data_IF_599041777536
#
_entry.id   IF_599041777536
#
_cell.length_a   1.000
_cell.length_b   1.000
_cell.length_c   1.000
_cell.angle_alpha   90.00
_cell.angle_beta   90.00
_cell.angle_gamma   90.00
#
_symmetry.space_group_name_H-M   'P 1'
#
loop_
_entity.id
_entity.type
_entity.pdbx_description
1 polymer ?
#
# COMPACT_ATOMS: atom_id res chain seq x y z
N UNK A 1 -14.95 -18.29 21.87
CA UNK A 1 -14.09 -17.17 22.20
C UNK A 1 -12.94 -17.48 20.95
N UNK A 2 -12.70 -16.47 20.98
CA UNK A 2 -11.30 -16.22 19.53
C UNK A 2 -10.10 -16.26 19.83
N UNK A 3 -9.56 -17.64 19.45
CA UNK A 3 -8.26 -18.38 20.06
C UNK A 3 -7.22 -17.09 19.68
N UNK A 4 -6.88 -16.71 18.81
CA UNK A 4 -6.26 -16.14 17.86
C UNK A 4 -6.37 -14.61 17.40
N UNK A 5 -7.43 -13.34 18.38
CA UNK A 5 -7.68 -12.13 17.65
C UNK A 5 -6.43 -11.70 18.25
N UNK A 6 -5.41 -11.61 19.28
CA UNK A 6 -4.51 -10.91 19.17
C UNK A 6 -3.21 -10.95 18.53
N UNK A 7 -3.01 -12.08 17.57
CA UNK A 7 -2.02 -12.16 16.28
C UNK A 7 -2.98 -12.31 15.01
N UNK A 8 -4.14 -12.25 14.75
CA UNK A 8 -5.32 -11.42 13.76
C UNK A 8 -4.97 -9.75 13.68
N UNK A 9 -5.27 -9.80 15.06
CA UNK A 9 -4.77 -7.83 15.39
C UNK A 9 -3.65 -7.29 14.69
N UNK A 10 -2.09 -8.09 15.59
CA UNK A 10 -0.86 -7.85 15.43
C UNK A 10 -0.64 -8.14 13.60
N UNK A 11 -1.19 -9.02 13.11
CA UNK A 11 -0.60 -9.52 11.67
C UNK A 11 -1.40 -7.89 10.75
N UNK A 12 -2.97 -7.99 10.98
CA UNK A 12 -3.41 -6.83 10.31
C UNK A 12 -2.25 -5.45 10.48
N UNK A 13 -2.16 -5.43 11.98
CA UNK A 13 -1.80 -4.29 12.07
C UNK A 13 -0.49 -3.96 11.51
N UNK A 14 0.44 -5.01 11.20
CA UNK A 14 2.29 -5.03 10.38
C UNK A 14 1.53 -4.75 8.53
N UNK A 15 0.27 -5.20 8.53
CA UNK A 15 -0.08 -5.21 6.81
C UNK A 15 -0.41 -3.94 6.99
N UNK A 16 -1.57 -3.35 7.22
CA UNK A 16 -2.13 -1.87 7.47
C UNK A 16 -0.51 -0.69 7.54
N UNK A 17 0.39 -1.48 8.64
CA UNK A 17 1.07 -0.10 8.56
C UNK A 17 2.25 -0.06 7.61
N UNK A 18 2.54 -1.29 6.94
CA UNK A 18 3.83 -1.76 5.65
C UNK A 18 2.75 -0.94 4.88
N UNK A 19 1.61 -1.34 4.07
CA UNK A 19 1.23 -0.56 3.20
C UNK A 19 1.20 0.93 2.98
N UNK A 20 1.10 1.84 4.42
CA UNK A 20 1.09 3.41 4.59
C UNK A 20 2.64 3.52 4.63
N UNK A 21 3.29 2.55 5.01
CA UNK A 21 4.74 3.18 4.95
C UNK A 21 5.15 2.91 3.05
N UNK A 22 5.04 2.00 2.53
CA UNK A 22 5.14 1.84 1.21
C UNK A 22 4.71 3.34 0.67
N UNK A 23 3.53 3.67 0.44
CA UNK A 23 2.95 4.81 0.10
C UNK A 23 3.68 6.10 0.43
N UNK A 24 4.36 6.07 1.35
CA UNK A 24 4.87 6.99 1.70
C UNK A 24 6.56 7.36 1.20
N UNK A 25 7.13 5.88 1.08
CA UNK A 25 8.34 5.82 0.84
C UNK A 25 8.47 6.21 -0.84
N UNK A 26 7.42 5.42 -1.34
CA UNK A 26 8.02 5.82 -2.70
C UNK A 26 7.29 6.79 -3.49
N UNK A 27 6.00 7.63 -2.68
CA UNK A 27 5.87 9.18 -3.18
C UNK A 27 7.53 9.90 -2.64
N UNK A 28 8.05 9.89 -1.67
CA UNK A 28 9.08 10.41 -1.39
C UNK A 28 10.36 10.37 -2.12
N UNK A 29 10.57 9.26 -2.78
CA UNK A 29 11.52 9.00 -3.78
C UNK A 29 11.37 10.16 -5.14
N UNK A 30 10.29 10.33 -6.00
CA UNK A 30 9.69 11.06 -6.61
C UNK A 30 10.48 12.53 -6.30
N UNK A 31 9.64 12.62 -4.69
CA UNK A 31 9.68 14.41 -4.22
C UNK A 31 11.50 14.99 -4.17
N UNK A 32 12.44 13.66 -3.63
CA UNK A 32 13.66 13.55 -3.66
C UNK A 32 14.43 13.95 -4.64
N UNK A 33 14.03 13.40 -5.68
CA UNK A 33 14.57 13.99 -7.13
C UNK A 33 14.22 14.96 -7.59
N UNK A 34 12.92 15.49 -7.31
CA UNK A 34 12.39 17.41 -7.31
C UNK A 34 13.67 17.81 -6.63
N UNK A 35 13.84 17.52 -5.60
CA UNK A 35 13.94 18.91 -4.04
C UNK A 35 16.02 18.22 -4.70
N UNK A 36 16.60 17.51 -4.79
CA UNK A 36 17.73 17.38 -4.96
C UNK A 36 17.87 18.05 -6.60
N UNK A 37 17.26 18.36 -7.56
CA UNK A 37 17.59 19.25 -8.97
C UNK A 37 17.06 20.43 -8.44
N UNK A 38 16.73 21.12 -7.68
CA UNK A 38 16.31 22.37 -6.90
C UNK A 38 17.15 23.25 -6.35
N UNK A 39 18.02 22.02 -4.96
CA UNK A 39 19.16 22.18 -4.45
C UNK A 39 19.86 21.30 -4.50
N UNK A 40 20.97 21.21 -5.15
CA UNK A 40 22.15 19.93 -4.63
C UNK A 40 22.76 19.97 -3.93
N UNK A 41 23.14 20.63 -2.91
CA UNK A 41 23.99 21.10 -2.11
C UNK A 41 24.91 21.54 -1.79
N UNK A 42 25.76 21.08 -3.14
CA UNK A 42 27.13 21.11 -3.37
C UNK A 42 26.99 21.77 -5.34
N UNK A 43 27.86 23.46 -4.89
CA UNK A 43 28.55 23.81 -5.84
C UNK A 43 29.02 22.54 -6.90
N UNK A 44 30.06 22.16 -7.07
CA UNK A 44 30.97 21.18 -7.83
C UNK A 44 28.80 20.70 -8.83
N UNK A 45 28.32 19.42 -7.96
CA UNK A 45 27.40 19.12 -8.31
C UNK A 45 26.18 19.99 -9.18
N UNK A 46 26.26 21.14 -8.99
CA UNK A 46 25.38 21.82 -9.87
C UNK A 46 26.36 22.22 -11.09
N UNK A 47 27.06 22.23 -10.95
CA UNK A 47 27.91 22.84 -12.48
C UNK A 47 27.97 21.55 -13.02
N UNK A 48 28.19 20.60 -12.53
CA UNK A 48 27.84 18.85 -13.71
C UNK A 48 26.30 18.75 -14.05
N UNK A 49 25.33 19.02 -13.30
CA UNK A 49 24.18 18.95 -13.69
C UNK A 49 23.24 19.91 -14.55
N UNK A 50 24.33 21.79 -15.04
CA UNK A 50 24.00 22.39 -15.73
C UNK A 50 24.54 21.78 -17.30
N UNK A 51 25.97 21.14 -17.17
CA UNK A 51 27.38 20.29 -18.04
C UNK A 51 25.60 19.34 -18.98
N UNK A 52 25.60 18.61 -17.97
CA UNK A 52 24.63 17.66 -19.21
C UNK A 52 22.89 17.70 -19.22
N UNK A 53 21.82 19.25 -18.71
CA UNK A 53 20.97 19.55 -19.24
C UNK A 53 20.13 19.23 -17.96
N UNK A 54 19.57 20.29 -17.21
CA UNK A 54 18.50 20.04 -16.54
C UNK A 54 17.14 19.21 -16.56
N UNK A 55 16.76 19.00 -17.95
CA UNK A 55 15.95 18.58 -18.27
C UNK A 55 16.18 16.99 -18.48
N UNK A 56 17.12 16.99 -19.12
CA UNK A 56 17.53 15.33 -19.22
C UNK A 56 18.11 14.37 -18.25
N UNK A 57 18.54 15.08 -17.23
CA UNK A 57 19.20 14.62 -15.80
C UNK A 57 17.80 14.17 -15.39
N UNK A 58 16.45 15.25 -15.11
CA UNK A 58 15.36 15.05 -14.14
C UNK A 58 14.84 13.85 -14.47
N UNK A 59 14.84 13.87 -16.31
CA UNK A 59 14.42 11.97 -16.82
C UNK A 59 15.11 10.98 -16.08
N UNK A 60 16.56 10.88 -16.42
CA UNK A 60 17.19 10.34 -15.95
C UNK A 60 17.26 9.57 -14.75
N UNK A 61 16.54 11.17 -13.50
CA UNK A 61 16.71 10.29 -11.99
C UNK A 61 15.14 9.74 -11.50
N UNK A 62 14.38 10.65 -12.21
CA UNK A 62 12.94 10.09 -12.27
C UNK A 62 12.70 8.70 -13.10
N UNK A 63 13.81 8.11 -13.73
CA UNK A 63 13.43 7.00 -14.36
C UNK A 63 13.99 5.62 -12.98
N UNK A 64 15.13 6.22 -12.33
CA UNK A 64 15.93 5.90 -11.63
C UNK A 64 14.87 5.57 -10.42
N UNK A 65 13.97 6.48 -10.01
CA UNK A 65 13.37 6.36 -8.91
C UNK A 65 11.86 5.69 -9.44
N UNK A 66 11.62 5.90 -10.56
CA UNK A 66 10.69 4.82 -11.18
C UNK A 66 10.97 2.84 -11.00
N UNK A 67 11.73 2.57 -11.12
CA UNK A 67 12.56 1.41 -11.58
C UNK A 67 12.82 1.10 -9.88
N UNK A 68 13.47 1.68 -8.70
CA UNK A 68 13.27 1.69 -7.52
C UNK A 68 11.77 1.66 -7.28
N UNK A 69 10.74 1.95 -7.12
CA UNK A 69 9.55 2.00 -6.47
C UNK A 69 8.93 0.76 -7.56
N UNK A 70 8.83 0.30 -8.51
CA UNK A 70 8.81 -0.92 -9.83
C UNK A 70 8.73 -2.10 -8.03
N UNK A 71 10.05 -2.25 -8.28
CA UNK A 71 10.94 -3.20 -7.01
C UNK A 71 10.18 -3.00 -5.77
N UNK A 72 10.14 -2.03 -5.05
CA UNK A 72 9.36 -1.88 -3.74
C UNK A 72 7.81 -2.46 -3.90
N UNK A 73 7.40 -2.02 -4.78
CA UNK A 73 5.12 -2.48 -5.24
C UNK A 73 5.72 -4.13 -5.36
N UNK A 74 6.50 -4.70 -6.04
CA UNK A 74 6.25 -5.65 -6.85
C UNK A 74 7.21 -6.30 -5.23
N UNK A 75 7.49 -6.48 -4.44
CA UNK A 75 8.09 -7.08 -3.08
C UNK A 75 7.54 -6.81 -2.14
N UNK A 76 6.75 -5.63 -2.02
CA UNK A 76 5.62 -5.20 -1.03
C UNK A 76 3.92 -6.03 -1.44
N UNK A 77 3.43 -6.12 -2.64
CA UNK A 77 2.53 -7.26 -3.17
C UNK A 77 2.96 -8.35 -2.39
N UNK A 78 3.86 -9.26 -2.60
CA UNK A 78 4.54 -10.57 -2.36
C UNK A 78 4.12 -10.88 -0.66
N UNK A 79 4.63 -9.53 0.18
CA UNK A 79 4.93 -9.63 1.14
C UNK A 79 2.62 -9.39 1.84
N UNK A 80 2.11 -8.63 1.07
CA UNK A 80 0.77 -8.75 1.09
C UNK A 80 0.13 -9.82 0.92
N UNK A 81 0.40 -10.40 0.12
CA UNK A 81 0.04 -11.96 -0.29
C UNK A 81 -0.20 -12.67 1.08
N UNK A 82 1.33 -12.27 1.55
CA UNK A 82 1.62 -13.75 2.88
C UNK A 82 1.03 -13.13 4.08
N UNK A 83 1.00 -11.91 4.42
CA UNK A 83 0.03 -11.34 5.15
C UNK A 83 -1.46 -11.88 5.23
N UNK A 84 -1.41 -11.24 4.11
CA UNK A 84 -3.29 -11.88 3.89
C UNK A 84 -3.26 -13.19 4.25
N UNK A 85 -3.00 -13.83 3.62
CA UNK A 85 -2.57 -15.49 3.47
C UNK A 85 -2.74 -16.15 4.70
N UNK A 86 -1.67 -15.74 5.80
CA UNK A 86 -1.57 -15.96 7.29
C UNK A 86 -2.75 -14.91 7.73
N UNK A 87 -3.43 -14.18 7.61
CA UNK A 87 -4.37 -13.78 8.45
C UNK A 87 -5.60 -14.74 8.01
N UNK A 88 -6.03 -14.77 6.98
CA UNK A 88 -6.92 -15.76 6.60
C UNK A 88 -6.74 -16.97 6.99
N UNK A 89 -5.38 -17.59 7.48
CA UNK A 89 -5.69 -19.00 7.97
C UNK A 89 -6.07 -18.71 9.50
N UNK A 90 -5.64 -17.70 10.33
CA UNK A 90 -6.19 -17.31 11.52
C UNK A 90 -7.34 -17.03 11.46
N UNK A 91 -8.09 -16.42 10.69
CA UNK A 91 -10.17 -16.30 10.69
C UNK A 91 -10.71 -17.47 10.53
N UNK A 92 -9.90 -18.32 9.81
CA UNK A 92 -10.67 -20.15 9.54
C UNK A 92 -10.88 -20.41 10.83
N UNK A 93 -9.59 -20.77 11.84
CA UNK A 93 -9.43 -21.73 12.62
C UNK A 93 -10.36 -20.43 13.87
N UNK A 94 -10.34 -19.11 13.84
CA UNK A 94 -11.39 -18.46 14.51
C UNK A 94 -13.03 -18.43 14.22
N UNK A 95 -13.08 -18.41 13.07
CA UNK A 95 -14.35 -18.79 12.34
C UNK A 95 -15.19 -17.51 12.82
N UNK A 96 -14.55 -16.15 12.23
CA UNK A 96 -15.40 -14.54 12.70
C UNK A 96 -16.76 -15.19 11.76
N UNK A 97 -17.49 -13.66 12.16
CA UNK A 97 -18.15 -13.62 11.28
C UNK A 97 -18.50 -13.36 9.54
N UNK A 98 -19.50 -13.46 9.09
CA UNK A 98 -19.10 -13.68 7.36
C UNK A 98 -18.63 -12.27 7.07
N UNK A 99 -19.16 -11.16 7.53
CA UNK A 99 -18.48 -9.68 7.56
C UNK A 99 -16.86 -9.75 7.53
N UNK A 100 -16.18 -10.46 8.40
CA UNK A 100 -14.57 -9.79 8.60
C UNK A 100 -14.45 -10.87 7.24
N UNK A 101 -14.71 -12.22 7.00
CA UNK A 101 -14.50 -12.95 6.42
C UNK A 101 -14.60 -12.54 4.85
N UNK A 102 -15.93 -12.11 4.56
CA UNK A 102 -15.92 -10.95 3.05
C UNK A 102 -14.94 -10.15 3.40
N UNK A 103 -14.82 -9.76 4.08
CA UNK A 103 -13.84 -7.93 3.89
C UNK A 103 -12.40 -8.41 3.91
N UNK A 104 -11.69 -9.66 4.02
CA UNK A 104 -10.85 -10.26 4.33
C UNK A 104 -10.52 -10.88 2.30
N UNK A 105 -11.38 -10.86 2.17
CA UNK A 105 -11.25 -11.64 1.14
C UNK A 105 -11.28 -10.36 0.06
N UNK A 106 -11.72 -9.61 0.06
CA UNK A 106 -11.74 -8.67 -0.96
C UNK A 106 -10.36 -7.81 -0.71
N UNK A 107 -10.30 -7.55 0.63
CA UNK A 107 -8.44 -6.95 0.45
C UNK A 107 -7.72 -7.83 -0.15
N UNK A 108 -7.48 -9.10 -0.02
CA UNK A 108 -6.86 -9.87 -1.29
C UNK A 108 -7.08 -9.94 -2.36
N UNK A 109 -8.34 -9.73 -3.05
CA UNK A 109 -8.96 -9.95 -3.99
C UNK A 109 -8.26 -8.38 -4.91
N UNK A 110 -8.26 -7.09 -3.99
CA UNK A 110 -7.42 -5.87 -4.52
C UNK A 110 -6.37 -6.09 -4.68
N UNK A 111 -5.32 -7.03 -3.93
CA UNK A 111 -4.31 -6.74 -3.48
C UNK A 111 -3.97 -8.00 -5.16
N UNK A 112 -4.45 -8.58 -5.22
CA UNK A 112 -4.48 -10.07 -6.83
C UNK A 112 -4.65 -8.29 -7.86
N UNK A 113 -5.64 -7.99 -7.46
CA UNK A 113 -5.55 -6.80 -8.79
C UNK A 113 -5.15 -6.24 -9.16
N UNK A 114 -4.39 -5.60 -7.97
CA UNK A 114 -3.12 -4.77 -8.26
C UNK A 114 -1.79 -5.48 -8.84
N UNK A 115 -1.77 -6.19 -7.96
CA UNK A 115 -0.26 -7.62 -8.80
C UNK A 115 -0.63 -7.83 -10.14
N UNK A 116 -1.76 -8.39 -11.11
CA UNK A 116 -1.89 -9.72 -11.71
C UNK A 116 -2.41 -8.60 -12.90
N UNK A 117 -3.00 -7.57 -12.44
CA UNK A 117 -3.64 -6.76 -13.53
C UNK A 117 -2.80 -5.44 -14.26
N UNK A 118 -2.37 -4.95 -12.61
CA UNK A 118 -1.98 -3.34 -12.85
C UNK A 118 -0.35 -2.90 -13.06
N UNK A 119 -0.19 -3.83 -12.08
CA UNK A 119 1.76 -3.66 -11.81
C UNK A 119 2.05 -3.85 -12.89
N UNK A 120 2.49 -5.09 -13.33
CA UNK A 120 3.58 -4.95 -14.60
C UNK A 120 3.15 -4.00 -15.93
N UNK A 121 1.88 -3.73 -16.28
CA UNK A 121 1.37 -2.66 -16.98
C UNK A 121 2.28 -1.35 -16.98
N UNK A 122 1.68 -1.32 -15.26
CA UNK A 122 1.97 0.52 -14.62
C UNK A 122 3.67 0.84 -15.11
N UNK A 123 4.05 -0.44 -14.62
CA UNK A 123 5.68 -0.64 -14.77
C UNK A 123 6.06 -0.59 -16.52
N UNK A 124 5.36 -0.89 -17.13
CA UNK A 124 5.85 -1.05 -18.51
C UNK A 124 5.89 0.00 -19.04
N UNK A 125 4.86 0.78 -18.94
CA UNK A 125 4.60 2.34 -19.23
C UNK A 125 5.20 3.31 -18.62
N UNK A 126 5.21 3.24 -17.41
CA UNK A 126 6.01 4.02 -16.64
C UNK A 126 7.93 4.33 -17.26
N UNK A 127 8.10 3.15 -17.48
CA UNK A 127 9.69 3.25 -18.23
C UNK A 127 9.65 4.43 -19.34
N UNK A 128 8.69 4.68 -20.29
CA UNK A 128 8.81 5.39 -21.44
C UNK A 128 7.80 6.40 -21.63
N UNK A 129 6.81 6.61 -19.88
CA UNK A 129 6.14 8.10 -19.81
C UNK A 129 6.41 9.21 -19.97
N UNK A 130 7.70 9.57 -19.23
CA UNK A 130 8.69 11.08 -19.14
C UNK A 130 9.29 11.30 -20.90
N UNK A 131 9.14 10.37 -21.84
CA UNK A 131 9.42 10.71 -22.93
C UNK A 131 8.55 11.05 -23.97
N UNK A 132 7.34 10.72 -23.53
CA UNK A 132 6.20 10.57 -24.20
C UNK A 132 5.57 12.04 -24.40
N UNK A 133 4.60 12.64 -25.94
CA UNK A 133 4.10 14.10 -25.10
C UNK A 133 2.80 13.55 -24.31
N UNK A 134 2.25 14.90 -23.97
CA UNK A 134 1.10 14.44 -23.18
C UNK A 134 -0.13 13.70 -23.94
N UNK A 135 -0.31 14.07 -25.08
CA UNK A 135 -0.92 13.88 -26.17
C UNK A 135 -1.20 12.02 -26.49
N UNK A 136 -0.14 11.59 -26.18
CA UNK A 136 0.08 10.10 -26.39
C UNK A 136 -1.01 9.60 -25.86
N UNK A 137 -1.60 8.25 -26.59
CA UNK A 137 -2.45 7.29 -25.99
C UNK A 137 -1.85 6.80 -24.64
N UNK A 138 -0.47 6.19 -24.78
CA UNK A 138 0.21 5.74 -23.56
C UNK A 138 0.49 6.22 -22.11
N UNK A 139 0.41 7.98 -22.87
CA UNK A 139 0.77 8.24 -21.36
C UNK A 139 -0.64 8.68 -20.67
N UNK A 140 -2.05 8.96 -21.39
CA UNK A 140 -3.05 8.62 -20.88
C UNK A 140 -3.41 7.51 -20.13
N UNK A 141 -2.82 6.51 -20.50
CA UNK A 141 -3.15 4.77 -19.93
C UNK A 141 -2.47 4.95 -19.47
N UNK A 142 -1.29 5.54 -18.89
CA UNK A 142 -0.32 5.21 -18.00
C UNK A 142 -1.07 6.07 -16.51
N UNK A 143 -1.08 7.17 -16.68
CA UNK A 143 -2.31 7.94 -15.67
C UNK A 143 -3.03 7.42 -15.05
N UNK A 144 -4.10 6.97 -16.06
CA UNK A 144 -5.79 6.65 -15.82
C UNK A 144 -5.41 4.95 -14.81
N UNK A 145 -4.16 4.53 -15.77
CA UNK A 145 -3.60 2.74 -14.57
C UNK A 145 -3.23 2.88 -13.41
N UNK A 146 -2.51 4.57 -13.28
CA UNK A 146 -1.90 4.69 -11.93
C UNK A 146 -3.22 5.36 -11.00
N UNK A 147 -3.66 6.48 -11.56
CA UNK A 147 -4.87 6.55 -10.81
C UNK A 147 -6.14 5.63 -10.58
N UNK A 148 -6.18 4.22 -10.99
CA UNK A 148 -7.09 2.89 -10.75
C UNK A 148 -6.23 2.33 -9.53
N UNK A 149 -4.96 2.14 -9.52
CA UNK A 149 -4.32 1.25 -8.76
C UNK A 149 -4.11 1.94 -7.23
N UNK A 150 -4.40 3.71 -7.62
CA UNK A 150 -3.95 4.56 -5.76
C UNK A 150 -5.30 4.35 -5.43
N UNK A 151 -6.19 4.38 -6.44
CA UNK A 151 -8.06 4.24 -5.94
C UNK A 151 -8.29 3.20 -5.36
N UNK A 152 -7.55 1.58 -5.90
CA UNK A 152 -7.82 0.48 -5.37
C UNK A 152 -7.19 0.44 -3.89
N UNK A 153 -5.61 0.74 -4.00
CA UNK A 153 -5.29 0.99 -2.59
C UNK A 153 -5.47 1.62 -1.39
N UNK A 154 -6.01 2.99 -2.22
CA UNK A 154 -6.99 3.44 -0.76
C UNK A 154 -8.42 2.93 0.03
N UNK A 155 -9.06 2.24 -1.26
CA UNK A 155 -9.87 1.29 -0.97
C UNK A 155 -9.45 0.15 -0.12
N UNK A 156 -8.67 -0.38 -0.31
CA UNK A 156 -7.96 -1.59 0.41
C UNK A 156 -7.70 -1.22 1.88
N UNK A 157 -6.66 0.19 2.23
CA UNK A 157 -6.64 0.63 3.60
C UNK A 157 -7.52 0.60 4.54
N UNK A 158 -8.70 1.43 3.60
CA UNK A 158 -10.07 1.96 3.98
C UNK A 158 -10.61 0.96 4.73
N UNK A 159 -10.56 -0.46 4.00
CA UNK A 159 -11.17 -0.95 4.52
C UNK A 159 -10.13 -2.56 5.54
N UNK A 160 -9.09 -2.37 5.51
CA UNK A 160 -8.10 -2.95 6.77
C UNK A 160 -8.43 -2.30 7.50
N UNK A 161 -8.83 -0.93 8.28
CA UNK A 161 -9.36 0.08 9.05
C UNK A 161 -10.46 -0.41 9.39
N UNK A 162 -11.65 -0.43 8.64
CA UNK A 162 -12.67 -0.75 9.29
C UNK A 162 -12.81 -2.48 9.60
N UNK A 163 -11.71 -3.35 9.30
CA UNK A 163 -12.11 -4.78 9.86
C UNK A 163 -11.11 -4.48 10.51
N UNK A 164 -10.26 -3.32 11.22
CA UNK A 164 -9.48 -3.43 12.60
C UNK A 164 -10.84 -2.92 13.50
N UNK A 165 -11.19 -2.33 13.27
CA UNK A 165 -12.62 -1.61 14.03
C UNK A 165 -13.68 -2.85 14.19
N UNK A 166 -13.92 -3.68 13.14
CA UNK A 166 -15.07 -5.01 13.56
C UNK A 166 -14.37 -6.00 14.81
N UNK A 167 -12.93 -6.13 14.71
CA UNK A 167 -11.93 -7.12 15.18
C UNK A 167 -11.97 -6.38 16.61
N UNK A 168 -11.92 -5.31 16.78
CA UNK A 168 -11.96 -4.91 18.18
C UNK A 168 -13.09 -4.28 19.07
N UNK A 169 -14.58 -4.30 17.79
CA UNK A 169 -15.53 -4.39 18.31
C UNK A 169 -16.01 -5.37 19.07
N UNK A 170 -15.92 -6.65 18.50
CA UNK A 170 -16.09 -8.13 19.45
C UNK A 170 -15.34 -7.98 20.60
N UNK A 171 -14.54 -7.60 21.11
CA UNK A 171 -13.40 -7.23 22.25
C UNK A 171 -14.90 -7.29 23.45
N UNK A 172 -15.78 -5.99 23.07
CA UNK A 172 -16.25 -5.15 24.20
C UNK A 172 -17.47 -6.06 24.41
N UNK A 173 -18.29 -7.17 23.82
CA UNK A 173 -19.33 -7.85 23.59
C UNK A 173 -19.08 -8.86 24.57
N UNK A 174 -17.80 -8.97 24.54
CA UNK A 174 -17.98 -10.74 24.99
C UNK A 174 -17.19 -10.22 26.78
N UNK A 175 -16.98 -8.96 27.02
CA UNK A 175 -17.01 -8.61 28.68
C UNK A 175 -18.16 -9.79 29.57
N UNK A 176 -17.71 -10.69 30.27
CA UNK A 176 -19.39 -11.10 31.55
C UNK A 176 -19.91 -9.94 32.09
N UNK A 177 -20.98 -9.40 31.93
CA UNK A 177 -21.99 -8.60 32.58
C UNK A 177 -21.19 -9.09 34.18
N UNK A 178 -20.69 -8.70 34.93
CA UNK A 178 -20.48 -9.56 36.29
C UNK A 178 -22.11 -9.13 36.97
N UNK A 179 -22.66 -10.22 36.97
CA UNK A 179 -24.19 -10.46 37.88
C UNK A 179 -23.76 -9.84 39.35
N UNK A 180 -25.02 -8.52 39.04
CA UNK A 180 -24.92 -7.92 40.61
C UNK A 180 -25.71 -9.09 41.24
N UNK A 181 -25.00 -9.75 42.02
CA UNK A 181 -25.83 -10.48 43.13
C UNK A 181 -26.48 -9.84 44.14
N UNK A 182 -27.47 -9.91 44.10
CA UNK A 182 -28.61 -8.96 45.23
C UNK A 182 -27.45 -9.63 46.99
N UNK A 183 -27.44 -8.98 47.19
CA UNK A 183 -26.79 -8.38 48.52
C UNK A 183 -28.30 -8.90 49.65
N UNK A 184 -27.90 -10.25 49.75
CA UNK A 184 -29.00 -10.73 50.67
C UNK A 184 -28.76 -10.20 52.06
N UNK A 185 -28.91 -9.15 52.08
CA UNK A 185 -29.52 -8.70 53.85
C UNK A 185 -29.83 -10.30 54.87
#
# INVERSE_FOLDING_TARGET
MIRYRGLSALLLGAWLGGSILTDIAVTQNFQTVDRFLEDPGNPGTSAELNAIGRARERIMLRRNAGEENNWIFLNWERVEFVLGGLFLLLLFADRPGKTVMALSVVILAIVAAEHFLLTSRITELGRVVDDLPTTDSRYKLFWTLHGFYSGLDIVKILTMCGLAALLHSGRTADKPRTANLPANG
#
